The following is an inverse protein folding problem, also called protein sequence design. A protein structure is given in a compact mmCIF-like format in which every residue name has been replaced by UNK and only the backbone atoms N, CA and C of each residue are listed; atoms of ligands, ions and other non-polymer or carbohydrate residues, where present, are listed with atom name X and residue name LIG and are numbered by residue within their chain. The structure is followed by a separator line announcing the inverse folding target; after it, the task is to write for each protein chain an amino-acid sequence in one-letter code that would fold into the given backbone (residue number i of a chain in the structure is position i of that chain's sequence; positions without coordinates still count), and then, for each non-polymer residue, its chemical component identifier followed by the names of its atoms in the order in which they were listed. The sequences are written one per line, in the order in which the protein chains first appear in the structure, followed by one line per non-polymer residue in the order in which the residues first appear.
data_IF_864230207337
#
_entry.id   IF_864230207337
#
_cell.length_a   1.000
_cell.length_b   1.000
_cell.length_c   1.000
_cell.angle_alpha   90.00
_cell.angle_beta   90.00
_cell.angle_gamma   90.00
#
_symmetry.space_group_name_H-M   'P 1'
#
loop_
_entity.id
_entity.type
_entity.pdbx_description
1 polymer ?
#
# COMPACT_ATOMS: atom_id res chain seq x y z
N UNK A 1 0.51 -10.96 20.52
CA UNK A 1 1.55 -10.84 19.70
C UNK A 1 2.90 -11.51 19.62
N UNK A 2 2.91 -12.25 18.34
CA UNK A 2 3.99 -13.47 18.66
C UNK A 2 5.43 -12.97 18.47
N UNK A 3 6.37 -12.63 19.35
CA UNK A 3 7.82 -12.33 19.47
C UNK A 3 8.46 -12.34 18.74
N UNK A 4 8.36 -13.45 17.94
CA UNK A 4 9.25 -14.31 16.70
C UNK A 4 9.24 -13.64 15.84
N UNK A 5 7.34 -13.86 15.62
CA UNK A 5 7.04 -12.91 14.17
C UNK A 5 7.64 -11.50 14.07
N UNK A 6 7.62 -10.80 15.23
CA UNK A 6 7.71 -9.02 15.19
C UNK A 6 9.61 -9.17 15.00
N UNK A 7 10.24 -10.14 15.39
CA UNK A 7 11.96 -9.98 15.01
C UNK A 7 11.96 -10.67 13.46
N UNK A 8 11.26 -11.41 13.28
CA UNK A 8 11.38 -11.97 11.26
C UNK A 8 11.05 -10.93 10.65
N UNK A 9 9.93 -9.69 11.27
CA UNK A 9 9.50 -8.73 10.22
C UNK A 9 10.76 -7.39 10.21
N UNK A 10 11.35 -7.57 11.34
CA UNK A 10 12.00 -6.30 11.76
C UNK A 10 13.40 -6.61 11.19
N UNK A 11 13.94 -8.01 11.14
CA UNK A 11 15.06 -8.35 10.46
C UNK A 11 15.27 -8.21 9.01
N UNK A 12 13.87 -8.57 8.07
CA UNK A 12 13.13 -8.84 6.96
C UNK A 12 13.46 -7.16 6.09
N UNK A 13 12.60 -6.62 7.15
CA UNK A 13 12.54 -4.86 6.74
C UNK A 13 14.30 -4.22 6.55
N UNK A 14 15.10 -4.91 7.62
CA UNK A 14 16.27 -4.06 7.67
C UNK A 14 17.10 -4.67 6.31
N UNK A 15 17.02 -5.86 6.07
CA UNK A 15 17.24 -6.35 4.95
C UNK A 15 16.92 -6.04 3.47
N UNK A 16 15.74 -5.45 3.57
CA UNK A 16 14.85 -5.65 1.71
C UNK A 16 14.71 -3.95 1.87
N UNK A 17 14.21 -3.18 2.95
CA UNK A 17 13.83 -2.02 2.61
C UNK A 17 14.72 -0.70 3.13
N UNK A 18 15.45 -0.94 4.34
CA UNK A 18 16.22 -0.04 5.18
C UNK A 18 17.09 0.90 4.57
N UNK A 19 17.87 0.34 2.99
CA UNK A 19 18.98 0.32 2.45
C UNK A 19 18.18 1.50 1.30
N UNK A 20 16.84 1.57 1.15
CA UNK A 20 16.27 1.91 0.00
C UNK A 20 15.74 3.57 0.46
N UNK A 21 16.28 4.79 0.76
CA UNK A 21 15.63 5.88 1.29
C UNK A 21 14.35 6.53 0.28
N UNK A 22 13.92 6.20 -1.09
CA UNK A 22 12.99 6.11 -1.62
C UNK A 22 11.92 5.34 -1.23
N UNK A 23 12.01 4.03 -1.04
CA UNK A 23 11.07 3.33 0.27
C UNK A 23 10.70 3.75 1.48
N UNK A 24 11.75 4.51 1.86
CA UNK A 24 10.95 4.76 3.56
C UNK A 24 9.91 6.09 3.32
N UNK A 25 10.17 7.22 2.53
CA UNK A 25 9.57 8.29 1.94
C UNK A 25 8.26 7.93 1.67
N UNK A 26 8.32 6.93 0.32
CA UNK A 26 7.01 6.47 0.23
C UNK A 26 6.02 5.80 1.26
N UNK A 27 7.07 5.19 1.94
CA UNK A 27 6.20 4.15 2.98
C UNK A 27 5.34 5.09 4.37
N UNK A 28 6.61 6.45 4.35
CA UNK A 28 5.87 7.96 5.48
C UNK A 28 4.73 8.05 4.95
N UNK A 29 4.83 8.83 3.40
CA UNK A 29 3.64 9.43 3.09
C UNK A 29 2.36 8.49 2.95
N UNK A 30 2.71 6.97 2.80
CA UNK A 30 1.43 5.81 3.26
C UNK A 30 0.99 6.11 4.45
N UNK A 31 2.00 6.52 5.44
CA UNK A 31 1.79 6.69 7.05
C UNK A 31 0.94 7.64 7.39
N UNK A 32 1.00 8.75 6.36
CA UNK A 32 0.86 10.40 6.13
C UNK A 32 -1.28 10.18 5.97
N UNK A 33 -0.92 9.50 4.39
CA UNK A 33 -2.57 9.21 4.29
C UNK A 33 -3.29 8.09 5.01
N UNK A 34 -2.68 7.47 5.80
CA UNK A 34 -3.95 6.86 6.73
C UNK A 34 -3.98 7.71 8.22
N UNK A 35 -2.77 8.40 8.32
CA UNK A 35 -3.07 9.49 9.54
C UNK A 35 -4.21 10.50 9.48
N UNK A 36 -4.46 11.07 7.97
CA UNK A 36 -5.69 11.48 7.49
C UNK A 36 -7.03 11.29 7.59
N UNK A 37 -7.25 10.40 7.33
CA UNK A 37 -8.52 8.75 7.93
C UNK A 37 -8.44 8.61 6.46
N UNK A 38 -7.67 8.33 5.59
CA UNK A 38 -8.21 7.54 4.14
C UNK A 38 -8.87 5.84 4.43
N UNK A 39 -8.94 5.61 3.29
CA UNK A 39 -9.50 3.97 3.26
C UNK A 39 -8.46 2.89 3.21
N UNK A 40 -6.34 3.44 3.47
CA UNK A 40 -5.61 3.08 3.83
C UNK A 40 -5.65 2.68 5.38
N UNK A 41 -6.20 3.59 6.24
CA UNK A 41 -6.21 2.91 7.40
C UNK A 41 -6.39 1.83 7.55
N UNK A 42 -7.04 0.79 7.10
CA UNK A 42 -7.69 -0.45 7.28
C UNK A 42 -6.31 -1.07 6.99
N UNK A 43 -5.33 -1.29 6.73
CA UNK A 43 -3.85 -1.46 6.53
C UNK A 43 -3.08 -1.25 7.07
N UNK A 44 -2.54 -2.59 7.68
CA UNK A 44 -1.68 -2.89 9.03
C UNK A 44 -0.29 -2.56 8.59
N UNK A 45 1.12 -1.47 9.24
CA UNK A 45 2.26 -1.30 8.75
C UNK A 45 3.02 -2.37 7.90
N UNK A 46 2.73 -3.59 8.44
CA UNK A 46 3.48 -4.70 7.53
C UNK A 46 3.02 -4.88 6.32
N UNK A 47 1.61 -4.78 5.69
CA UNK A 47 0.89 -4.76 4.53
C UNK A 47 1.39 -3.71 3.90
N UNK A 48 1.87 -2.43 3.88
CA UNK A 48 2.37 -0.90 3.86
C UNK A 48 3.62 -1.57 3.20
N UNK A 49 4.60 -1.80 4.35
CA UNK A 49 5.64 -2.28 4.18
C UNK A 49 6.12 -3.59 2.81
N UNK A 50 5.04 -4.30 2.61
CA UNK A 50 5.33 -5.42 1.75
C UNK A 50 4.78 -5.17 0.51
N UNK A 51 3.90 -4.34 0.21
CA UNK A 51 3.38 -3.39 -0.89
C UNK A 51 4.84 -2.41 -1.52
N UNK A 52 4.73 -1.90 -0.51
CA UNK A 52 6.10 -0.99 -1.04
C UNK A 52 7.36 -1.46 -2.12
N UNK A 53 7.59 -2.70 -1.12
CA UNK A 53 8.99 -3.68 -1.55
C UNK A 53 8.36 -4.14 -3.23
N UNK A 54 7.23 -4.69 -3.02
CA UNK A 54 6.92 -5.36 -4.20
C UNK A 54 6.60 -4.43 -5.39
N UNK A 55 6.64 -3.46 -4.97
CA UNK A 55 6.78 -2.01 -6.31
C UNK A 55 8.19 -1.49 -6.57
N UNK A 56 8.68 -2.06 -6.00
CA UNK A 56 10.38 -1.46 -5.62
C UNK A 56 11.08 -1.92 -7.01
N UNK A 57 10.98 -2.76 -7.60
CA UNK A 57 11.78 -3.36 -9.28
C UNK A 57 11.01 -2.84 -10.16
N UNK A 58 10.77 -1.37 -10.35
CA UNK A 58 10.12 -0.79 -11.34
C UNK A 58 11.75 -0.23 -12.14
N UNK A 59 11.66 -0.03 -13.58
CA UNK A 59 13.02 0.91 -14.09
C UNK A 59 13.56 1.84 -13.93
N UNK A 60 12.77 2.59 -13.28
CA UNK A 60 12.55 3.90 -12.77
C UNK A 60 12.29 3.86 -11.20
N UNK A 61 13.31 4.41 -10.43
CA UNK A 61 13.55 4.08 -8.81
C UNK A 61 12.95 5.75 -8.73
N UNK A 62 12.19 6.78 -8.40
CA UNK A 62 12.20 7.84 -8.36
C UNK A 62 10.97 7.52 -6.88
N UNK A 63 10.64 8.84 -6.21
CA UNK A 63 9.67 8.56 -5.17
C UNK A 63 8.15 8.70 -5.86
N UNK A 64 7.97 9.50 -6.54
CA UNK A 64 6.69 9.60 -7.78
C UNK A 64 6.37 8.19 -8.49
N UNK A 65 7.22 7.40 -9.12
CA UNK A 65 6.91 6.47 -9.75
C UNK A 65 6.79 5.48 -8.51
N UNK A 66 7.19 5.12 -8.07
CA UNK A 66 7.19 3.95 -6.25
C UNK A 66 5.58 4.34 -5.68
N UNK A 67 5.40 5.76 -5.60
CA UNK A 67 4.45 6.13 -5.25
C UNK A 67 3.30 5.63 -6.25
N UNK A 68 2.77 6.24 -7.53
CA UNK A 68 2.12 5.99 -8.44
C UNK A 68 1.93 4.56 -8.71
N UNK A 69 3.50 3.95 -8.66
CA UNK A 69 3.28 2.31 -8.86
C UNK A 69 2.74 1.08 -7.61
N UNK A 70 2.79 1.94 -6.21
CA UNK A 70 2.26 1.34 -5.27
C UNK A 70 0.47 1.18 -5.33
N UNK A 71 0.08 2.78 -5.48
CA UNK A 71 -1.04 2.80 -6.03
C UNK A 71 -1.97 2.38 -7.28
N UNK A 72 -0.93 2.37 -8.46
CA UNK A 72 -1.57 1.28 -9.68
C UNK A 72 -1.46 -0.17 -9.14
N UNK A 73 -1.10 -0.81 -8.68
CA UNK A 73 -0.82 -1.98 -8.23
C UNK A 73 -2.21 -2.26 -7.05
N UNK A 74 -2.83 -1.54 -6.21
CA UNK A 74 -3.82 -1.79 -5.41
C UNK A 74 -4.88 -1.22 -6.48
N UNK A 75 -5.05 -0.43 -7.19
CA UNK A 75 -6.09 0.07 -8.40
C UNK A 75 -6.47 -1.38 -9.20
N UNK A 76 -5.52 -2.52 -9.69
CA UNK A 76 -5.56 -3.57 -10.12
C UNK A 76 -5.82 -4.37 -9.54
N UNK A 77 -6.23 -3.81 -8.16
CA UNK A 77 -7.41 -5.29 -7.40
C UNK A 77 -6.47 -6.30 -6.27
N UNK A 78 -5.15 -6.10 -6.33
CA UNK A 78 -4.26 -7.31 -5.58
C UNK A 78 -4.82 -7.49 -3.97
N UNK A 79 -6.02 -6.84 -3.30
CA UNK A 79 -6.47 -7.02 -2.81
C UNK A 79 -7.58 -7.85 -2.63
N UNK A 80 -8.28 -7.81 -3.57
CA UNK A 80 -9.45 -8.45 -4.02
C UNK A 80 -9.56 -9.93 -3.39
N UNK A 81 -10.82 -10.45 -3.02
CA UNK A 81 -11.06 -11.98 -2.83
C UNK A 81 -10.50 -12.45 -4.22
N UNK A 82 -11.41 -12.63 -5.54
CA UNK A 82 -11.73 -13.21 -6.91
C UNK A 82 -10.21 -13.03 -7.55
N UNK A 83 -8.87 -12.96 -6.82
CA UNK A 83 -7.57 -12.40 -7.50
C UNK A 83 -6.87 -13.38 -8.44
N UNK A 84 -6.56 -13.35 -9.02
CA UNK A 84 -5.86 -14.35 -10.17
C UNK A 84 -4.12 -14.72 -9.29
N UNK A 85 -3.96 -14.18 -7.99
CA UNK A 85 -2.54 -14.67 -7.62
C UNK A 85 -2.92 -14.24 -6.10
N UNK A 86 -1.23 -14.90 -5.54
CA UNK A 86 -1.43 -14.92 -3.91
C UNK A 86 -1.76 -13.60 -2.82
N UNK A 87 -2.15 -13.06 -3.79
CA UNK A 87 -2.13 -10.98 -3.02
C UNK A 87 -1.18 -10.99 -2.34
N UNK A 88 -0.67 -10.02 -0.86
CA UNK A 88 0.35 -9.78 -0.07
C UNK A 88 1.18 -10.91 0.34
N UNK A 89 1.91 -11.49 0.21
CA UNK A 89 2.35 -12.92 0.86
C UNK A 89 3.12 -12.12 2.07
N UNK A 90 3.28 -13.06 3.48
CA UNK A 90 4.20 -12.58 4.14
C UNK A 90 5.20 -13.46 3.78
N UNK A 91 6.67 -12.97 3.85
CA UNK A 91 7.94 -13.35 3.93
C UNK A 91 8.33 -14.06 5.01
N UNK A 92 7.70 -13.80 6.05
CA UNK A 92 8.21 -13.86 7.04
C UNK A 92 7.53 -15.72 8.39
N UNK A 93 6.39 -15.40 7.20
CA UNK A 93 5.70 -17.24 7.90
C UNK A 93 6.17 -18.27 6.97
N UNK A 94 5.75 -19.67 7.10
CA UNK A 94 6.11 -20.56 6.37
C UNK A 94 5.03 -20.60 5.42
N UNK A 95 4.28 -20.52 5.69
CA UNK A 95 2.72 -21.01 4.88
C UNK A 95 2.91 -19.70 3.46
N UNK A 96 2.30 -19.90 2.57
CA UNK A 96 1.56 -18.76 2.01
C UNK A 96 1.00 -17.84 2.16
N UNK A 97 1.01 -17.18 3.46
CA UNK A 97 0.21 -16.45 4.23
C UNK A 97 -0.05 -15.19 3.34
N UNK A 98 -1.26 -14.54 3.39
CA UNK A 98 -1.71 -13.30 2.78
C UNK A 98 -1.65 -12.38 3.87
N UNK A 99 -0.98 -11.50 4.26
CA UNK A 99 -0.43 -10.42 5.24
C UNK A 99 -2.06 -9.65 5.29
N UNK A 100 -3.08 -9.84 4.37
CA UNK A 100 -4.42 -8.77 4.15
C UNK A 100 -5.98 -9.52 4.29
N UNK A 101 -5.42 -11.01 4.65
CA UNK A 101 -6.15 -11.70 4.84
C UNK A 101 -7.52 -11.39 6.19
N UNK A 102 -7.19 -10.54 7.09
CA UNK A 102 -7.93 -9.97 8.14
C UNK A 102 -9.15 -9.07 7.70
N UNK A 103 -8.63 -8.30 6.18
CA UNK A 103 -9.70 -7.49 5.89
C UNK A 103 -10.86 -7.98 5.14
N UNK A 104 -12.36 -7.29 5.18
CA UNK A 104 -12.97 -7.71 5.18
C UNK A 104 -13.27 -7.30 3.17
N UNK A 105 -14.34 -8.22 2.31
CA UNK A 105 -14.63 -7.70 1.04
C UNK A 105 -15.15 -6.32 0.84
N UNK A 106 -15.55 -5.80 1.77
CA UNK A 106 -16.24 -4.43 1.76
C UNK A 106 -14.76 -2.78 1.75
N UNK A 107 -13.58 -3.39 2.84
CA UNK A 107 -12.74 -3.11 3.17
C UNK A 107 -11.79 -2.39 1.98
N UNK A 108 -11.32 -3.92 1.33
CA UNK A 108 -10.57 -4.38 -0.01
C UNK A 108 -11.28 -3.73 -1.14
N UNK A 109 -12.53 -3.63 -1.48
CA UNK A 109 -13.09 -2.78 -2.17
C UNK A 109 -12.56 -1.28 -2.28
N UNK A 110 -13.36 -0.54 -0.94
CA UNK A 110 -12.67 0.93 -0.33
C UNK A 110 -11.44 1.26 -0.86
N UNK A 111 -10.33 -0.07 -0.53
CA UNK A 111 -9.16 0.61 -0.95
C UNK A 111 -9.01 0.27 -2.35
N UNK A 112 -9.58 -0.17 -2.97
CA UNK A 112 -9.42 -0.76 -4.45
C UNK A 112 -9.91 0.62 -5.08
N UNK A 113 -11.35 0.88 -5.40
CA UNK A 113 -11.81 1.98 -5.09
C UNK A 113 -11.28 3.43 -5.20
N UNK A 114 -10.66 3.64 -4.00
CA UNK A 114 -9.54 4.80 -3.50
C UNK A 114 -8.51 4.58 -4.52
N UNK A 115 -7.83 4.09 -4.22
CA UNK A 115 -6.39 3.81 -5.39
C UNK A 115 -6.48 4.00 -6.87
N UNK A 116 -7.68 3.95 -7.31
CA UNK A 116 -8.21 4.21 -8.68
C UNK A 116 -8.45 5.68 -8.75
N UNK A 117 -8.69 6.18 -7.94
CA UNK A 117 -9.02 7.54 -8.07
C UNK A 117 -7.75 8.67 -7.58
N UNK A 118 -7.36 8.01 -6.85
CA UNK A 118 -5.49 8.38 -6.39
C UNK A 118 -4.90 8.29 -8.01
N UNK A 119 -5.00 7.06 -8.67
CA UNK A 119 -4.19 7.21 -9.85
C UNK A 119 -4.40 8.01 -10.92
N UNK A 120 -5.75 8.17 -10.70
CA UNK A 120 -6.05 9.37 -11.47
C UNK A 120 -5.92 10.78 -11.21
N UNK A 121 -5.44 11.25 -9.67
CA UNK A 121 -4.98 12.56 -9.42
C UNK A 121 -4.08 12.59 -9.69
N UNK A 122 -3.01 11.52 -9.97
CA UNK A 122 -1.62 11.55 -10.39
C UNK A 122 -1.20 11.91 -11.69
N UNK A 123 -2.54 10.90 -12.26
CA UNK A 123 -2.07 11.48 -13.82
C UNK A 123 -2.22 12.67 -14.03
N UNK A 124 -3.64 13.47 -13.36
CA UNK A 124 -3.40 15.29 -13.52
C UNK A 124 -2.59 15.68 -12.69
N UNK A 125 -1.17 15.21 -12.25
CA UNK A 125 -0.81 15.68 -11.22
C UNK A 125 -1.19 16.71 -10.01
N UNK A 126 -2.16 16.39 -9.96
CA UNK A 126 -2.89 17.02 -8.59
C UNK A 126 -2.71 16.57 -7.12
N UNK A 127 -1.49 16.50 -6.26
CA UNK A 127 -1.04 15.53 -5.27
C UNK A 127 -1.78 16.84 -4.24
N UNK A 128 -1.77 18.26 -4.16
CA UNK A 128 -2.84 19.09 -3.25
C UNK A 128 -3.82 18.38 -2.66
N UNK A 129 -4.57 17.50 -3.38
CA UNK A 129 -5.82 17.05 -3.70
C UNK A 129 -5.95 15.65 -3.07
N UNK A 130 -5.00 15.10 -2.98
CA UNK A 130 -4.17 13.54 -2.61
C UNK A 130 -4.01 13.65 -0.88
N UNK A 131 -3.22 14.54 -0.53
CA UNK A 131 -3.15 15.17 1.01
C UNK A 131 -3.98 16.14 2.04
N UNK A 132 -4.87 16.27 1.00
CA UNK A 132 -6.35 17.10 1.67
C UNK A 132 -6.98 16.34 2.93
N UNK A 133 -7.60 16.80 4.10
CA UNK A 133 -8.41 15.97 4.68
C UNK A 133 -9.37 15.81 4.37
N UNK A 134 -10.24 16.70 3.37
CA UNK A 134 -11.24 16.12 2.81
C UNK A 134 -10.72 15.84 1.20
N UNK A 135 -10.96 14.56 0.81
CA UNK A 135 -10.72 14.48 -0.65
C UNK A 135 -11.92 14.07 -0.76
N UNK A 136 -12.97 15.43 -0.74
CA UNK A 136 -14.67 15.23 -1.62
C UNK A 136 -14.58 14.69 -2.81
N UNK A 137 -14.72 13.50 -2.92
CA UNK A 137 -14.62 12.54 -4.02
C UNK A 137 -16.41 12.90 -4.38
N UNK A 138 -16.46 14.11 -4.07
CA UNK A 138 -18.28 13.97 -5.02
C UNK A 138 -18.80 14.14 -6.46
N UNK A 139 -19.08 13.00 -6.56
CA UNK A 139 -19.57 12.47 -7.99
C UNK A 139 -20.85 13.38 -7.66
N UNK A 140 -20.08 15.42 -8.49
CA UNK A 140 -21.89 15.44 -9.15
C UNK A 140 -22.20 14.69 -9.74
N UNK A 141 -23.17 14.35 -9.78
CA UNK A 141 -24.76 13.99 -10.42
C UNK A 141 -25.17 15.40 -10.75
#
# INVERSE_FOLDING_TARGET
MNFFLCLGHSNWFTRCMFNHNNNLIVLRLLRHLQYIQTPLSYLNLWCLVLLVHKCQFQPINSITTLFRAVFTCLSCGILLPNKVGPGIIDPCEKDLADAADYLTNEQRSNITIYAQNIVRLIAFEQFDKIFSRDPQFSIRH
#
